data_IF_597510652708
#
_entry.id   IF_597510652708
#
_cell.length_a   1.000
_cell.length_b   1.000
_cell.length_c   1.000
_cell.angle_alpha   90.00
_cell.angle_beta   90.00
_cell.angle_gamma   90.00
#
_symmetry.space_group_name_H-M   'P 1'
#
loop_
_entity.id
_entity.type
_entity.pdbx_description
1 polymer ?
#
# COMPACT_ATOMS: atom_id res chain seq x y z
N UNK A 1 1.86 1.16 -17.51
CA UNK A 1 1.57 1.98 -16.46
C UNK A 1 2.26 1.16 -15.30
N UNK A 2 2.93 1.97 -14.43
CA UNK A 2 4.02 1.96 -13.33
C UNK A 2 3.12 1.01 -12.45
N UNK A 3 4.26 -0.03 -12.12
CA UNK A 3 3.89 -1.03 -10.87
C UNK A 3 3.62 -0.72 -10.00
N UNK A 4 3.57 0.45 -8.96
CA UNK A 4 3.64 1.54 -8.24
C UNK A 4 2.50 2.20 -8.03
N UNK A 5 1.87 2.48 -9.27
CA UNK A 5 0.28 3.05 -9.83
C UNK A 5 -0.59 1.74 -9.33
N UNK A 6 -0.05 0.53 -10.04
CA UNK A 6 -0.87 -1.08 -10.18
C UNK A 6 -0.95 -1.14 -8.58
N UNK A 7 0.04 -1.10 -8.20
CA UNK A 7 0.02 -1.66 -6.35
C UNK A 7 -1.07 -0.27 -5.55
N UNK A 8 -1.17 0.63 -5.86
CA UNK A 8 -1.87 1.53 -4.76
C UNK A 8 -3.62 1.27 -5.54
N UNK A 9 -3.69 1.10 -6.35
CA UNK A 9 -5.03 0.75 -7.29
C UNK A 9 -5.38 -0.46 -6.21
N UNK A 10 -4.62 -1.78 -6.61
CA UNK A 10 -4.46 -2.80 -5.69
C UNK A 10 -4.96 -2.88 -4.07
N UNK A 11 -4.57 -1.90 -3.63
CA UNK A 11 -4.81 -1.29 -2.17
C UNK A 11 -5.99 -0.52 -2.06
N UNK A 12 -6.57 0.03 -3.15
CA UNK A 12 -7.68 1.09 -3.41
C UNK A 12 -8.95 0.06 -3.15
N UNK A 13 -8.33 -0.98 -3.88
CA UNK A 13 -9.66 -2.13 -4.16
C UNK A 13 -9.77 -3.38 -2.87
N UNK A 14 -8.63 -3.38 -1.85
CA UNK A 14 -8.75 -4.20 -1.01
C UNK A 14 -8.03 -5.46 -1.25
N UNK A 15 -7.91 -5.69 -2.74
CA UNK A 15 -7.31 -6.95 -3.18
C UNK A 15 -5.64 -7.55 -2.57
N UNK A 16 -5.75 -8.71 -2.02
CA UNK A 16 -4.73 -8.72 -1.09
C UNK A 16 -3.66 -9.70 -1.75
N UNK A 17 -4.48 -10.36 -2.97
CA UNK A 17 -3.78 -11.17 -3.08
C UNK A 17 -3.12 -11.19 -4.19
N UNK A 18 -3.54 -9.91 -5.17
CA UNK A 18 -3.18 -9.18 -6.67
C UNK A 18 -2.04 -8.31 -5.71
N UNK A 19 -2.40 -7.57 -4.49
CA UNK A 19 -1.23 -6.74 -4.00
C UNK A 19 -0.04 -7.36 -3.24
N UNK A 20 -0.21 -8.50 -3.33
CA UNK A 20 0.76 -9.26 -2.69
C UNK A 20 1.23 -9.96 -4.28
N UNK A 21 0.89 -10.13 -5.08
CA UNK A 21 1.72 -10.50 -6.51
C UNK A 21 2.54 -9.11 -6.92
N UNK A 22 1.70 -8.38 -6.51
CA UNK A 22 2.24 -7.01 -7.61
C UNK A 22 3.62 -6.21 -6.56
N UNK A 23 3.86 -6.97 -5.23
CA UNK A 23 4.86 -6.52 -4.07
C UNK A 23 6.24 -6.91 -4.36
N UNK A 24 6.82 -6.77 -5.59
CA UNK A 24 7.76 -7.14 -6.09
C UNK A 24 9.05 -6.93 -5.51
N UNK A 25 9.36 -5.49 -4.75
CA UNK A 25 10.32 -4.52 -4.07
C UNK A 25 9.63 -4.28 -2.38
N UNK A 26 10.75 -4.49 -1.43
CA UNK A 26 10.25 -3.76 -0.32
C UNK A 26 9.90 -2.44 -0.36
N UNK A 27 10.97 -1.12 -1.53
CA UNK A 27 10.72 0.01 -1.41
C UNK A 27 9.61 0.33 -2.06
N UNK A 28 8.43 -0.95 -2.87
CA UNK A 28 7.41 -0.42 -2.92
C UNK A 28 6.48 0.04 -2.38
N UNK A 29 6.80 -0.26 -0.68
CA UNK A 29 5.36 -0.54 0.01
C UNK A 29 5.42 1.05 0.59
N UNK A 30 6.51 1.71 0.44
CA UNK A 30 6.47 3.11 1.27
C UNK A 30 6.58 4.09 -0.07
N UNK A 31 6.48 3.21 -1.37
CA UNK A 31 6.14 4.65 -2.57
C UNK A 31 4.85 5.26 -2.13
N UNK A 32 4.75 7.06 -2.55
CA UNK A 32 3.95 7.59 -2.61
C UNK A 32 3.09 7.71 -4.17
N UNK A 33 2.06 8.01 -3.58
CA UNK A 33 1.49 8.18 -5.34
C UNK A 33 1.56 9.59 -5.52
N UNK A 34 0.35 9.91 -6.42
CA UNK A 34 0.58 11.04 -6.80
C UNK A 34 -0.05 12.44 -5.74
N UNK A 35 -0.07 12.14 -4.95
CA UNK A 35 -1.01 12.66 -3.65
C UNK A 35 0.12 12.41 -2.47
N UNK A 36 0.97 12.18 -2.45
CA UNK A 36 1.89 11.82 -1.33
C UNK A 36 1.32 10.90 -0.36
N UNK A 37 0.25 9.25 -0.89
CA UNK A 37 -0.31 8.83 -0.11
C UNK A 37 0.58 7.65 -0.28
N UNK A 38 0.83 6.41 0.49
CA UNK A 38 1.52 5.59 0.65
C UNK A 38 0.33 4.37 0.27
N UNK A 39 0.69 2.94 -0.21
CA UNK A 39 -0.23 1.61 -0.26
C UNK A 39 -0.90 1.75 1.25
N UNK A 40 -0.55 1.71 2.36
CA UNK A 40 -1.26 2.23 3.73
C UNK A 40 -1.95 2.49 3.66
N UNK A 41 -1.92 4.06 3.50
CA UNK A 41 -2.94 5.19 3.43
C UNK A 41 -4.25 5.04 2.46
N UNK A 42 -3.82 4.37 1.50
CA UNK A 42 -5.07 4.15 1.10
C UNK A 42 -5.99 2.82 1.64
N UNK A 43 -5.31 1.51 1.50
CA UNK A 43 -5.67 0.40 2.60
C UNK A 43 -6.45 1.47 3.55
N UNK A 44 -6.14 1.93 4.73
CA UNK A 44 -6.52 2.67 5.74
C UNK A 44 -8.31 3.60 4.96
N UNK A 45 -7.63 4.18 4.24
CA UNK A 45 -8.69 5.39 3.37
C UNK A 45 -10.07 4.58 2.95
N UNK A 46 -9.56 3.50 2.48
CA UNK A 46 -10.75 2.71 1.40
C UNK A 46 -11.57 1.76 2.75
N UNK A 47 -11.21 1.65 4.03
CA UNK A 47 -11.41 0.13 5.09
C UNK A 47 -11.18 -0.77 4.88
N UNK A 48 -9.95 -1.51 4.45
CA UNK A 48 -9.10 -2.60 4.04
C UNK A 48 -8.20 -3.13 4.89
N UNK A 49 -9.12 -3.37 5.97
CA UNK A 49 -8.66 -3.78 7.07
C UNK A 49 -7.22 -5.37 7.11
N UNK A 50 -8.21 -5.91 6.46
CA UNK A 50 -7.08 -6.92 6.36
C UNK A 50 -5.73 -6.67 5.54
N UNK A 51 -5.57 -5.96 4.22
CA UNK A 51 -4.76 -5.52 3.76
C UNK A 51 -3.82 -4.38 4.29
N UNK A 52 -4.57 -3.88 5.24
CA UNK A 52 -3.78 -2.58 6.08
C UNK A 52 -3.32 -3.21 7.42
N UNK A 53 -3.39 -4.40 8.12
CA UNK A 53 -2.88 -5.49 9.32
C UNK A 53 -1.89 -6.27 8.11
N UNK A 54 -1.95 -6.11 6.95
CA UNK A 54 -0.88 -7.09 6.64
C UNK A 54 0.12 -6.18 6.17
N UNK A 55 0.21 -5.12 5.72
CA UNK A 55 1.24 -4.15 5.53
C UNK A 55 1.60 -3.69 6.65
N UNK A 56 1.10 -3.27 7.77
CA UNK A 56 1.36 -3.10 9.68
C UNK A 56 2.26 -3.94 9.65
N UNK A 57 1.55 -5.23 9.65
CA UNK A 57 2.28 -6.57 10.39
C UNK A 57 4.13 -6.74 9.79
N UNK A 58 3.93 -6.53 8.49
CA UNK A 58 4.93 -6.99 7.76
C UNK A 58 6.11 -6.22 7.31
N UNK A 59 5.41 -4.82 7.37
CA UNK A 59 6.50 -3.27 7.06
C UNK A 59 6.17 -2.26 7.82
N UNK A 60 6.50 -2.58 9.17
CA UNK A 60 6.32 -1.51 10.30
C UNK A 60 6.86 -0.20 10.01
N UNK A 61 7.74 -0.22 9.04
CA UNK A 61 8.39 0.90 8.50
C UNK A 61 7.31 1.63 7.60
N UNK A 62 6.34 1.55 7.19
CA UNK A 62 5.23 2.13 6.78
C UNK A 62 4.58 2.72 7.49
N UNK A 63 4.54 2.03 8.74
CA UNK A 63 3.61 3.13 9.90
C UNK A 63 4.33 4.62 10.21
N UNK A 64 5.56 4.82 9.95
CA UNK A 64 6.10 6.26 10.08
C UNK A 64 5.94 7.04 8.63
N UNK A 65 5.15 6.82 8.03
CA UNK A 65 5.45 7.52 6.23
C UNK A 65 3.93 8.35 7.04
N UNK A 66 4.29 9.70 7.51
CA UNK A 66 3.55 10.65 7.21
C UNK A 66 2.80 10.79 5.91
N UNK A 67 1.54 11.16 6.09
CA UNK A 67 0.84 11.95 5.03
C UNK A 67 1.88 13.14 4.50
N UNK A 68 1.85 13.70 3.65
CA UNK A 68 2.28 15.20 2.89
C UNK A 68 1.74 15.99 3.76
#
# INVERSE_FOLDING_TARGET
>A
MDQITELHRSAMKGNLRDFQGLLDRKSMITARDQIGATPLHKAVLYGHYELAEYIATNFPVTLDARDN
#
